data_IF_146667369315
#
_entry.id   IF_146667369315
#
_cell.length_a   1.000
_cell.length_b   1.000
_cell.length_c   1.000
_cell.angle_alpha   90.00
_cell.angle_beta   90.00
_cell.angle_gamma   90.00
#
_symmetry.space_group_name_H-M   'P 1'
#
loop_
_entity.id
_entity.type
_entity.pdbx_description
1 polymer ?
#
# COMPACT_ATOMS: atom_id res chain seq x y z
N UNK A 1 34.81 1.43 -16.04
CA UNK A 1 34.22 0.57 -14.48
C UNK A 1 34.37 2.15 -13.38
N UNK A 2 35.46 3.03 -13.48
CA UNK A 2 36.06 4.60 -12.73
C UNK A 2 34.61 5.36 -12.62
N UNK A 3 34.51 5.30 -13.38
CA UNK A 3 32.93 6.51 -13.78
C UNK A 3 31.64 6.60 -12.51
N UNK A 4 32.19 4.94 -12.34
CA UNK A 4 30.40 4.37 -11.23
C UNK A 4 31.07 4.48 -10.03
N UNK A 5 32.70 4.79 -9.68
CA UNK A 5 32.77 5.08 -8.16
C UNK A 5 31.94 6.01 -7.66
N UNK A 6 31.76 6.98 -7.96
CA UNK A 6 31.16 8.47 -7.25
C UNK A 6 30.19 7.72 -6.42
N UNK A 7 29.13 7.22 -7.83
CA UNK A 7 27.71 6.25 -7.33
C UNK A 7 27.70 5.49 -5.66
N UNK A 8 28.93 4.45 -6.28
CA UNK A 8 28.59 3.71 -5.17
C UNK A 8 28.84 3.90 -4.05
N UNK A 9 30.18 5.01 -3.80
CA UNK A 9 30.33 5.95 -2.85
C UNK A 9 28.99 6.33 -2.67
N UNK A 10 28.17 7.13 -3.34
CA UNK A 10 26.84 7.86 -2.76
C UNK A 10 25.98 6.86 -2.31
N UNK A 11 25.65 5.83 -3.22
CA UNK A 11 24.65 4.26 -2.05
C UNK A 11 25.37 3.84 -1.30
N UNK A 12 26.51 3.41 -0.40
CA UNK A 12 27.09 3.18 0.29
C UNK A 12 27.08 4.08 1.52
N UNK A 13 27.28 5.57 1.23
CA UNK A 13 27.04 6.67 2.36
C UNK A 13 25.60 6.63 2.52
N UNK A 14 24.74 6.55 1.94
CA UNK A 14 22.88 6.76 1.59
C UNK A 14 22.84 5.85 2.67
N UNK A 15 23.32 4.22 2.35
CA UNK A 15 22.71 2.97 3.21
C UNK A 15 23.56 3.12 4.36
N UNK A 16 24.62 3.25 4.73
CA UNK A 16 24.94 3.49 6.40
C UNK A 16 23.86 5.09 7.10
N UNK A 17 23.64 5.95 5.96
CA UNK A 17 22.96 6.82 6.96
C UNK A 17 21.84 6.54 7.16
N UNK A 18 21.06 5.40 6.27
CA UNK A 18 19.59 4.59 6.60
C UNK A 18 20.04 3.68 7.59
N UNK A 19 21.10 3.02 8.29
CA UNK A 19 21.38 1.96 9.11
C UNK A 19 21.26 2.91 10.13
N UNK A 20 21.94 3.97 10.04
CA UNK A 20 22.25 4.56 11.39
C UNK A 20 20.91 5.57 11.83
N UNK A 21 19.85 6.21 10.81
CA UNK A 21 18.92 6.46 11.30
C UNK A 21 17.81 5.70 11.96
N UNK A 22 17.95 4.42 11.14
CA UNK A 22 17.13 3.07 11.82
C UNK A 22 17.00 2.51 12.81
N UNK A 23 18.74 2.86 13.60
CA UNK A 23 18.83 2.44 14.75
C UNK A 23 18.04 3.15 16.16
N UNK A 24 18.08 4.06 15.66
CA UNK A 24 17.53 5.24 16.55
C UNK A 24 16.34 5.43 16.90
N UNK A 25 15.60 4.87 15.49
CA UNK A 25 14.14 4.42 15.41
C UNK A 25 13.82 3.08 15.99
N UNK A 26 14.89 2.29 15.75
CA UNK A 26 14.61 0.58 16.42
C UNK A 26 14.59 0.64 17.46
N UNK A 27 16.03 1.18 18.47
CA UNK A 27 16.05 1.37 19.86
C UNK A 27 14.82 1.60 20.93
N UNK A 28 14.11 2.88 19.71
CA UNK A 28 12.81 2.85 20.38
C UNK A 28 11.51 2.34 20.01
N UNK A 29 11.68 1.14 19.33
CA UNK A 29 10.89 0.02 18.94
C UNK A 29 11.11 -1.38 19.34
N UNK A 30 12.12 -1.46 20.47
CA UNK A 30 12.55 -2.29 20.60
C UNK A 30 11.66 -3.49 22.33
N UNK A 31 10.60 -3.12 22.25
CA UNK A 31 9.89 -3.73 22.94
C UNK A 31 8.05 -3.95 22.14
N UNK A 32 8.26 -4.19 20.99
CA UNK A 32 6.62 -3.87 20.12
C UNK A 32 6.95 -4.63 18.84
N UNK A 33 8.12 -5.76 19.03
CA UNK A 33 7.96 -6.15 17.51
C UNK A 33 7.30 -7.70 17.66
N UNK A 34 6.35 -7.77 16.36
CA UNK A 34 5.59 -8.54 16.32
C UNK A 34 5.98 -9.79 16.04
N UNK A 35 5.98 -11.08 16.48
CA UNK A 35 6.71 -12.53 15.91
C UNK A 35 6.68 -13.07 14.31
N UNK A 36 7.77 -13.14 14.22
CA UNK A 36 7.86 -13.23 12.39
C UNK A 36 6.91 -14.22 11.87
N UNK A 37 6.44 -14.93 12.65
CA UNK A 37 5.18 -15.99 11.99
C UNK A 37 3.78 -15.01 11.60
N UNK A 38 3.79 -13.84 12.70
CA UNK A 38 2.66 -12.62 12.67
C UNK A 38 3.29 -11.89 11.47
N UNK A 39 4.32 -11.35 11.16
CA UNK A 39 4.89 -11.24 10.16
C UNK A 39 4.77 -11.34 8.84
N UNK A 40 4.79 -12.99 8.51
CA UNK A 40 4.69 -13.67 7.69
C UNK A 40 3.14 -13.50 7.29
N UNK A 41 2.13 -13.60 8.38
CA UNK A 41 0.69 -14.23 7.77
C UNK A 41 0.26 -12.37 7.27
N UNK A 42 1.48 -11.32 8.16
CA UNK A 42 0.16 -9.85 7.37
C UNK A 42 1.13 -9.69 6.10
N UNK A 43 2.38 -10.00 5.66
CA UNK A 43 3.12 -9.71 4.38
C UNK A 43 2.58 -10.57 3.26
N UNK A 44 1.68 -11.82 3.54
CA UNK A 44 1.13 -12.47 2.50
C UNK A 44 -0.31 -11.52 2.27
N UNK A 45 -1.24 -11.76 3.26
CA UNK A 45 -2.15 -10.95 3.62
C UNK A 45 -2.19 -9.58 2.59
N UNK A 46 -0.77 -8.85 2.80
CA UNK A 46 -0.39 -7.48 2.25
C UNK A 46 -0.61 -7.42 0.81
N UNK A 47 0.01 -8.38 0.23
CA UNK A 47 0.30 -8.90 -1.41
C UNK A 47 -1.09 -8.81 -2.08
N UNK A 48 -2.24 -9.16 -1.49
CA UNK A 48 -3.73 -9.07 -1.42
C UNK A 48 -4.35 -7.41 -1.54
N UNK A 49 -3.81 -7.08 -0.43
CA UNK A 49 -4.57 -5.93 -0.11
C UNK A 49 -4.12 -4.81 -0.88
N UNK A 50 -2.64 -4.96 -1.18
CA UNK A 50 -2.17 -4.33 -2.27
C UNK A 50 -2.50 -3.83 -3.89
N UNK A 51 -2.50 -5.61 -4.42
CA UNK A 51 -3.26 -5.70 -5.50
C UNK A 51 -4.30 -5.30 -5.39
N UNK A 52 -5.44 -5.36 -4.16
CA UNK A 52 -6.89 -4.82 -4.32
C UNK A 52 -6.99 -3.51 -4.34
N UNK A 53 -6.31 -2.78 -3.51
CA UNK A 53 -6.36 -1.13 -3.87
C UNK A 53 -5.39 -0.79 -4.97
N UNK A 54 -4.70 -1.38 -5.59
CA UNK A 54 -5.10 -1.03 -6.83
C UNK A 54 -5.10 -0.79 -7.91
N UNK A 55 -6.15 -1.62 -7.94
CA UNK A 55 -7.71 -2.10 -9.03
C UNK A 55 -9.32 -1.17 -8.51
N UNK A 56 -9.11 -1.08 -7.01
CA UNK A 56 -9.67 -0.51 -6.73
C UNK A 56 -9.56 0.32 -4.87
N UNK A 57 -9.09 1.51 -5.22
CA UNK A 57 -8.81 2.18 -3.97
C UNK A 57 -9.26 2.67 -3.09
N UNK A 58 -9.97 1.73 -2.51
CA UNK A 58 -10.91 2.49 -1.27
C UNK A 58 -10.13 2.23 0.26
N UNK A 59 -10.87 2.45 1.32
CA UNK A 59 -10.27 2.54 2.36
C UNK A 59 -8.93 3.35 3.21
N UNK A 60 -8.49 4.35 2.10
CA UNK A 60 -7.40 4.70 2.09
C UNK A 60 -7.33 5.37 3.78
N UNK A 61 -6.24 5.29 4.37
CA UNK A 61 -6.07 5.75 5.45
C UNK A 61 -4.80 5.92 6.02
N UNK A 62 -4.31 7.10 6.87
CA UNK A 62 -3.14 7.57 7.04
C UNK A 62 -2.04 6.84 7.40
N UNK A 63 -2.82 6.08 8.37
CA UNK A 63 -1.87 4.43 9.13
C UNK A 63 -2.89 3.57 9.39
N UNK A 64 -2.56 2.66 9.18
CA UNK A 64 -2.92 1.00 9.08
C UNK A 64 -2.68 0.36 10.39
N UNK A 65 -3.48 0.08 11.57
CA UNK A 65 -2.84 -0.64 12.40
C UNK A 65 -3.06 -2.12 12.42
N UNK A 66 -2.03 -2.55 13.31
CA UNK A 66 -2.20 -4.15 13.57
C UNK A 66 -2.54 -4.79 13.64
N UNK A 67 -3.67 -5.72 13.10
CA UNK A 67 -4.92 -6.31 13.38
C UNK A 67 -4.59 -7.22 14.92
N UNK A 68 -5.75 -7.71 15.69
CA UNK A 68 -5.50 -7.90 17.17
C UNK A 68 -4.60 -9.49 17.00
N UNK A 69 -4.80 -10.09 16.58
CA UNK A 69 -4.68 -11.27 15.59
C UNK A 69 -4.31 -11.64 14.31
N UNK A 70 -2.92 -12.61 14.23
CA UNK A 70 -2.77 -12.87 13.13
C UNK A 70 -3.69 -13.20 11.69
N UNK A 71 -3.67 -12.41 10.44
CA UNK A 71 -5.29 -12.87 10.02
C UNK A 71 -4.36 -14.23 9.13
N UNK A 72 -4.30 -15.55 9.65
CA UNK A 72 -4.00 -16.86 8.89
C UNK A 72 -4.61 -16.73 7.91
N UNK A 73 -5.86 -16.90 8.30
CA UNK A 73 -7.07 -17.27 7.76
C UNK A 73 -6.87 -16.40 6.00
N UNK A 74 -7.10 -15.55 6.15
CA UNK A 74 -6.34 -14.42 4.62
C UNK A 74 -5.14 -14.78 4.02
N UNK A 75 -4.19 -15.07 5.13
CA UNK A 75 -2.95 -15.55 4.68
C UNK A 75 -2.77 -16.80 3.86
N UNK A 76 -3.25 -17.58 3.89
CA UNK A 76 -3.39 -19.03 3.40
C UNK A 76 -4.04 -18.84 2.71
N UNK A 77 -5.33 -18.15 2.02
CA UNK A 77 -6.07 -17.88 1.19
C UNK A 77 -5.19 -16.98 -0.15
N UNK A 78 -4.35 -16.08 0.08
CA UNK A 78 -3.57 -15.31 -0.11
C UNK A 78 -2.78 -15.94 -0.78
N UNK A 79 -1.79 -16.97 -0.26
CA UNK A 79 -0.19 -17.60 -0.37
C UNK A 79 -0.88 -18.30 -1.44
N UNK A 80 -2.56 -18.96 -1.43
CA UNK A 80 -2.64 -20.02 -2.13
C UNK A 80 -3.14 -19.55 -3.53
N UNK A 81 -3.52 -17.92 -3.89
CA UNK A 81 -3.82 -17.00 -5.10
C UNK A 81 -2.63 -17.23 -5.50
N UNK A 82 -1.36 -16.79 -4.46
CA UNK A 82 -0.28 -16.13 -5.17
C UNK A 82 0.62 -16.88 -6.11
N UNK A 83 0.37 -18.07 -5.31
CA UNK A 83 1.20 -19.66 -6.17
C UNK A 83 0.56 -19.78 -7.27
N UNK A 84 -1.11 -19.93 -7.30
CA UNK A 84 -1.46 -19.96 -8.65
C UNK A 84 -1.19 -19.33 -9.85
N UNK A 85 -1.16 -18.27 -9.37
CA UNK A 85 -0.87 -16.84 -10.51
C UNK A 85 0.06 -16.95 -10.29
N UNK A 86 1.40 -17.03 -9.69
CA UNK A 86 2.62 -17.07 -10.38
C UNK A 86 3.14 -18.33 -10.92
N UNK A 87 2.19 -19.80 -10.69
CA UNK A 87 2.41 -21.23 -11.92
C UNK A 87 2.57 -20.25 -13.01
N UNK A 88 0.86 -20.14 -13.29
CA UNK A 88 0.23 -20.01 -14.57
C UNK A 88 1.33 -18.76 -15.58
N UNK A 89 1.80 -17.54 -14.58
CA UNK A 89 2.73 -16.56 -15.47
C UNK A 89 4.18 -17.12 -15.45
N UNK A 90 4.69 -17.91 -14.85
CA UNK A 90 5.71 -18.62 -15.09
C UNK A 90 5.82 -19.33 -16.64
N UNK A 91 4.73 -20.42 -16.73
CA UNK A 91 4.65 -20.74 -17.77
C UNK A 91 4.16 -20.04 -18.50
N UNK A 92 3.62 -19.01 -18.94
CA UNK A 92 3.36 -18.36 -19.81
C UNK A 92 4.63 -17.14 -19.80
N UNK A 93 5.48 -17.26 -19.93
CA UNK A 93 6.91 -16.42 -19.39
C UNK A 93 7.37 -16.31 -20.82
N UNK A 94 7.30 -16.85 -21.49
CA UNK A 94 8.03 -17.00 -23.00
C UNK A 94 7.01 -16.14 -24.52
N UNK A 95 5.60 -16.95 -23.77
CA UNK A 95 4.45 -15.75 -24.65
C UNK A 95 3.94 -15.09 -24.51
N UNK A 96 3.97 -14.48 -23.07
CA UNK A 96 3.83 -13.34 -22.61
C UNK A 96 4.83 -12.71 -21.24
N UNK A 97 6.02 -12.45 -22.03
CA UNK A 97 7.41 -11.77 -20.89
C UNK A 97 6.90 -10.82 -20.42
N UNK A 98 6.19 -10.26 -20.55
CA UNK A 98 5.54 -8.65 -19.79
C UNK A 98 4.74 -9.04 -18.87
N UNK A 99 4.03 -9.92 -18.10
CA UNK A 99 3.19 -10.70 -17.42
C UNK A 99 4.28 -10.71 -16.03
N UNK A 100 5.08 -12.03 -16.62
CA UNK A 100 5.97 -12.04 -15.68
C UNK A 100 6.78 -11.41 -15.33
N UNK A 101 7.37 -10.22 -16.40
CA UNK A 101 8.10 -9.00 -15.90
C UNK A 101 7.38 -8.03 -14.75
N UNK A 102 5.86 -8.18 -15.15
CA UNK A 102 5.09 -7.09 -14.19
C UNK A 102 4.78 -7.76 -12.88
N UNK A 103 4.46 -9.29 -13.10
CA UNK A 103 4.38 -9.79 -11.58
C UNK A 103 5.68 -9.76 -10.53
N UNK A 104 7.08 -10.33 -11.10
CA UNK A 104 7.83 -10.33 -10.47
C UNK A 104 8.33 -8.79 -9.87
N UNK A 105 8.16 -7.59 -10.99
CA UNK A 105 8.68 -6.37 -10.75
C UNK A 105 7.59 -5.80 -9.45
N UNK A 106 6.84 -6.42 -9.06
CA UNK A 106 5.29 -5.98 -7.82
C UNK A 106 5.83 -7.00 -6.94
N UNK A 107 5.95 -7.90 -6.63
CA UNK A 107 6.18 -9.21 -5.39
C UNK A 107 7.72 -8.27 -5.20
N UNK A 108 8.56 -8.38 -6.24
CA UNK A 108 10.38 -7.91 -5.44
C UNK A 108 10.14 -6.72 -4.57
N UNK A 109 9.97 -5.12 -5.63
CA UNK A 109 9.93 -4.30 -5.15
C UNK A 109 8.98 -3.89 -3.83
N UNK A 110 8.22 -4.74 -3.87
CA UNK A 110 7.34 -4.60 -2.24
C UNK A 110 8.20 -5.71 -1.01
N UNK A 111 9.06 -6.40 -1.19
CA UNK A 111 9.44 -7.25 -0.17
C UNK A 111 10.53 -6.38 0.62
N UNK A 112 11.05 -5.39 0.88
CA UNK A 112 11.77 -4.21 1.99
C UNK A 112 10.66 -3.88 2.35
N UNK A 113 9.70 -3.68 2.02
CA UNK A 113 8.38 -2.87 2.59
C UNK A 113 7.02 -3.46 3.25
N UNK A 114 7.22 -4.73 2.33
CA UNK A 114 5.48 -5.59 3.17
C UNK A 114 5.44 -6.21 4.78
N UNK A 115 6.77 -6.08 5.30
CA UNK A 115 6.68 -5.76 6.69
C UNK A 115 7.61 -7.19 7.07
N UNK A 116 8.06 -7.51 6.66
CA UNK A 116 8.86 -8.72 6.77
C UNK A 116 10.78 -8.23 7.38
N UNK A 117 10.75 -7.36 7.45
CA UNK A 117 11.18 -6.47 8.17
C UNK A 117 10.82 -4.89 8.99
N UNK A 118 10.17 -5.15 9.92
CA UNK A 118 9.29 -4.41 10.92
C UNK A 118 9.73 -2.73 10.76
N UNK A 119 9.30 -2.09 9.65
CA UNK A 119 9.75 -0.48 9.84
C UNK A 119 8.19 0.21 10.56
N UNK A 120 8.13 0.98 11.77
CA UNK A 120 7.12 0.89 12.70
C UNK A 120 6.42 0.36 12.48
N UNK A 121 5.33 1.07 13.39
CA UNK A 121 3.80 0.34 13.75
C UNK A 121 3.02 0.17 12.95
N UNK A 122 3.10 0.06 11.42
CA UNK A 122 1.86 0.27 10.56
C UNK A 122 2.51 -1.02 9.92
N UNK A 123 0.73 -1.63 9.84
CA UNK A 123 0.80 -2.87 8.92
C UNK A 123 1.24 -3.13 7.54
N UNK A 124 0.81 -1.98 7.03
CA UNK A 124 0.99 -1.58 5.46
C UNK A 124 0.66 0.08 5.15
N UNK A 125 1.05 0.31 4.22
CA UNK A 125 0.79 2.18 3.90
C UNK A 125 0.63 2.10 2.14
N UNK A 126 0.01 2.65 2.07
CA UNK A 126 -0.73 3.28 0.54
C UNK A 126 1.19 3.51 -0.19
N UNK A 127 1.43 4.62 0.47
CA UNK A 127 2.77 4.82 -0.15
C UNK A 127 3.99 3.99 -0.88
N UNK A 128 3.72 2.67 0.06
CA UNK A 128 4.57 1.56 -0.36
C UNK A 128 4.16 1.00 -1.97
N UNK A 129 2.59 1.43 -2.26
CA UNK A 129 2.72 0.96 -3.74
C UNK A 129 3.45 2.14 -4.72
N UNK A 130 3.96 2.82 -5.04
CA UNK A 130 4.27 3.88 -6.27
C UNK A 130 5.42 2.98 -6.93
N UNK A 131 6.11 2.58 -6.66
CA UNK A 131 7.19 1.97 -7.22
C UNK A 131 6.71 0.25 -7.77
N UNK A 132 5.81 -0.50 -7.16
CA UNK A 132 5.45 -1.94 -7.61
C UNK A 132 4.13 -1.92 -7.85
N UNK A 133 3.59 -0.57 -8.27
CA UNK A 133 2.64 -0.85 -9.14
C UNK A 133 2.83 -0.36 -10.48
N UNK A 134 3.84 -0.11 -10.77
CA UNK A 134 4.70 0.36 -12.17
C UNK A 134 4.57 -1.39 -13.10
N UNK A 135 5.11 -2.35 -12.25
CA UNK A 135 5.08 -3.52 -12.64
C UNK A 135 3.29 -4.08 -13.12
N UNK A 136 2.09 -3.88 -12.57
CA UNK A 136 0.92 -3.90 -13.20
C UNK A 136 0.92 -3.50 -14.28
N UNK A 137 1.02 -1.65 -14.28
CA UNK A 137 0.51 -1.14 -15.68
C UNK A 137 1.59 -1.80 -16.62
N UNK A 138 3.09 -2.10 -16.82
CA UNK A 138 3.43 -2.59 -17.67
C UNK A 138 2.86 -3.87 -18.05
N UNK A 139 2.27 -4.87 -17.17
CA UNK A 139 1.15 -5.96 -17.48
C UNK A 139 0.09 -5.21 -18.17
N UNK A 140 -0.68 -3.98 -17.75
CA UNK A 140 -2.18 -3.37 -18.35
C UNK A 140 -1.83 -3.23 -19.94
N UNK A 141 -0.64 -2.61 -19.93
CA UNK A 141 -0.64 -1.74 -21.36
C UNK A 141 -0.35 -2.68 -22.65
N UNK A 142 0.63 -3.44 -22.25
CA UNK A 142 0.51 -4.61 -23.06
C UNK A 142 -0.54 -5.84 -23.20
N UNK A 143 -1.38 -6.10 -21.60
CA UNK A 143 -2.31 -6.92 -22.47
C UNK A 143 -3.56 -6.32 -23.23
N UNK A 144 -3.34 -4.90 -23.28
CA UNK A 144 -4.21 -4.20 -23.52
C UNK A 144 -3.80 -3.33 -25.23
N UNK A 145 -2.74 -3.46 -25.67
CA UNK A 145 -2.28 -3.74 -26.80
C UNK A 145 -2.80 -4.62 -28.00
N UNK A 146 -3.22 -5.74 -27.71
CA UNK A 146 -4.32 -6.26 -28.38
C UNK A 146 -5.77 -6.15 -28.85
N UNK A 147 -6.25 -5.20 -27.82
CA UNK A 147 -7.28 -5.43 -27.90
C UNK A 147 -7.74 -3.82 -28.56
N UNK A 148 -7.15 -2.73 -28.50
CA UNK A 148 -7.10 -1.31 -29.06
C UNK A 148 -7.56 -1.59 -30.38
N UNK A 149 -7.08 -2.73 -31.49
CA UNK A 149 -7.48 -2.37 -32.66
C UNK A 149 -8.89 -2.93 -32.81
N UNK A 150 -9.77 -3.55 -32.10
CA UNK A 150 -11.13 -4.23 -31.95
C UNK A 150 -11.78 -2.63 -31.23
N UNK A 151 -11.12 -1.55 -30.05
CA UNK A 151 -11.84 -1.04 -29.96
C UNK A 151 -11.89 0.17 -30.40
N UNK A 152 -10.81 0.39 -31.13
CA UNK A 152 -11.14 1.59 -32.67
C UNK A 152 -11.65 1.63 -33.53
N UNK A 153 -12.69 0.38 -33.96
CA UNK A 153 -13.68 0.01 -35.09
C UNK A 153 -14.59 0.43 -34.00
N UNK A 154 -14.86 0.82 -32.77
CA UNK A 154 -16.26 1.34 -31.98
C UNK A 154 -15.96 2.57 -31.80
N UNK A 155 -14.84 3.50 -32.41
CA UNK A 155 -14.55 4.52 -31.66
C UNK A 155 -14.78 5.56 -30.56
N UNK A 156 -16.19 5.91 -31.05
CA UNK A 156 -17.14 6.90 -30.11
C UNK A 156 -17.61 6.29 -28.57
N UNK A 157 -17.54 4.76 -28.96
CA UNK A 157 -18.02 4.06 -27.58
C UNK A 157 -17.01 3.78 -26.75
N UNK A 158 -15.81 3.54 -27.18
CA UNK A 158 -14.17 3.31 -26.77
C UNK A 158 -13.78 5.29 -25.98
N UNK A 159 -14.42 5.89 -26.71
CA UNK A 159 -14.04 7.79 -26.30
C UNK A 159 -15.34 7.48 -25.12
N UNK A 160 -16.70 7.24 -25.15
CA UNK A 160 -17.32 7.54 -23.75
C UNK A 160 -17.07 6.90 -23.05
N UNK A 161 -16.93 5.67 -23.01
CA UNK A 161 -16.19 4.44 -21.81
C UNK A 161 -14.83 5.63 -21.40
N UNK A 162 -13.54 5.66 -22.14
CA UNK A 162 -12.74 6.59 -21.29
C UNK A 162 -13.01 7.51 -20.74
N UNK A 163 -13.93 8.39 -21.22
CA UNK A 163 -14.49 9.95 -20.46
C UNK A 163 -15.03 9.42 -19.44
N UNK A 164 -15.70 7.85 -19.58
CA UNK A 164 -16.73 8.08 -18.53
C UNK A 164 -15.56 7.37 -17.02
N UNK A 165 -14.82 6.86 -17.86
CA UNK A 165 -13.55 6.21 -17.12
C UNK A 165 -13.04 7.23 -16.13
N UNK A 166 -12.35 8.32 -17.02
CA UNK A 166 -11.76 9.49 -16.63
C UNK A 166 -12.32 10.46 -15.61
N UNK A 167 -13.59 10.60 -15.87
CA UNK A 167 -14.82 11.31 -15.00
C UNK A 167 -14.98 10.84 -13.82
N UNK A 168 -15.21 9.66 -13.91
CA UNK A 168 -14.98 8.57 -12.35
C UNK A 168 -13.36 9.16 -11.52
N UNK A 169 -12.15 8.71 -11.99
CA UNK A 169 -11.29 8.43 -11.75
C UNK A 169 -11.27 10.41 -10.99
N UNK A 170 -11.36 11.36 -11.47
CA UNK A 170 -11.76 12.83 -11.51
C UNK A 170 -12.38 13.04 -10.15
N UNK A 171 -13.38 11.96 -9.98
CA UNK A 171 -14.23 12.40 -8.71
C UNK A 171 -14.38 11.98 -7.54
N UNK A 172 -13.34 10.76 -7.65
CA UNK A 172 -12.96 9.95 -6.44
C UNK A 172 -11.50 10.42 -6.32
N UNK A 173 -10.83 10.92 -6.96
CA UNK A 173 -9.35 11.70 -6.73
C UNK A 173 -9.93 12.95 -5.94
N UNK A 174 -10.37 13.58 -6.51
CA UNK A 174 -11.49 15.23 -5.69
C UNK A 174 -11.85 14.74 -4.44
N UNK A 175 -12.89 13.48 -3.85
CA UNK A 175 -13.10 13.26 -2.73
C UNK A 175 -12.14 13.08 -1.94
N UNK A 176 -10.92 11.97 -2.45
CA UNK A 176 -9.87 11.34 -1.99
C UNK A 176 -9.19 13.20 -1.22
N UNK A 177 -8.47 13.82 -1.64
CA UNK A 177 -8.23 14.93 -1.35
C UNK A 177 -8.56 15.67 -0.52
N UNK A 178 -10.36 15.55 -0.65
CA UNK A 178 -11.06 16.61 0.51
C UNK A 178 -10.83 15.96 1.81
N UNK A 179 -10.11 14.53 2.08
CA UNK A 179 -9.62 14.01 2.94
C UNK A 179 -8.42 14.79 3.49
N UNK A 180 -7.72 14.71 2.71
CA UNK A 180 -6.05 15.49 3.28
C UNK A 180 -6.32 17.29 3.17
N UNK A 181 -7.43 17.74 3.49
CA UNK A 181 -7.54 18.92 3.69
C UNK A 181 -7.10 19.62 5.10
N UNK A 182 -7.49 18.82 5.67
CA UNK A 182 -6.87 18.64 7.33
C UNK A 182 -6.40 17.87 8.36
N UNK A 183 -5.78 18.20 8.82
CA UNK A 183 -5.23 16.55 9.78
C UNK A 183 -6.62 16.15 10.68
N UNK A 184 -7.80 16.68 11.15
CA UNK A 184 -8.67 16.35 11.35
C UNK A 184 -9.37 15.72 10.33
N UNK A 185 -10.05 15.92 9.82
CA UNK A 185 -10.33 15.20 8.37
C UNK A 185 -9.63 14.03 7.68
N UNK A 186 -8.39 13.77 7.97
CA UNK A 186 -7.26 12.77 7.81
C UNK A 186 -7.52 11.44 8.45
N UNK A 187 -7.70 12.34 9.88
CA UNK A 187 -7.80 11.30 11.00
C UNK A 187 -8.79 10.64 11.48
N UNK A 188 -9.81 11.27 11.17
CA UNK A 188 -11.74 10.83 11.11
C UNK A 188 -11.71 9.24 9.58
N UNK A 189 -11.13 10.15 8.93
CA UNK A 189 -11.22 9.07 7.80
C UNK A 189 -10.13 7.88 8.15
N UNK A 190 -9.10 7.92 8.41
CA UNK A 190 -8.25 6.68 9.08
C UNK A 190 -9.07 5.94 9.88
N UNK A 191 -9.65 6.77 11.00
CA UNK A 191 -10.76 6.12 12.34
C UNK A 191 -11.81 5.42 12.35
N UNK A 192 -12.51 5.97 10.52
CA UNK A 192 -13.48 5.87 10.08
C UNK A 192 -13.56 3.93 9.46
N UNK A 193 -12.28 3.69 8.89
CA UNK A 193 -12.38 3.43 7.66
C UNK A 193 -10.88 1.79 8.22
N UNK A 194 -10.75 2.09 9.58
CA UNK A 194 -9.66 0.65 10.47
C UNK A 194 -10.05 0.88 11.04
N UNK A 195 -9.97 -0.33 11.69
CA UNK A 195 -10.46 -0.94 13.28
C UNK A 195 -9.37 -0.75 14.46
N UNK A 196 -9.41 -0.39 15.76
CA UNK A 196 -8.47 -0.17 16.53
C UNK A 196 -7.22 0.72 16.28
N UNK A 197 -7.37 2.04 15.53
CA UNK A 197 -6.55 3.23 15.46
C UNK A 197 -6.13 3.68 16.14
N UNK A 198 -5.40 3.19 16.89
CA UNK A 198 -4.74 4.26 18.28
C UNK A 198 -4.16 5.43 17.67
N UNK A 199 -3.16 5.65 16.66
CA UNK A 199 -2.61 6.70 16.26
C UNK A 199 -3.82 8.05 15.69
N UNK A 200 -4.55 7.03 15.20
CA UNK A 200 -6.18 7.97 14.77
C UNK A 200 -6.63 8.65 16.10
N UNK A 201 -7.00 7.78 17.11
CA UNK A 201 -7.32 7.84 18.51
C UNK A 201 -6.74 9.31 18.93
N UNK A 202 -5.62 8.88 19.10
CA UNK A 202 -4.73 10.06 19.92
C UNK A 202 -4.74 11.53 19.09
N UNK A 203 -4.53 11.18 18.06
CA UNK A 203 -4.35 12.57 17.15
C UNK A 203 -5.83 12.93 17.17
N UNK A 204 -6.43 12.80 17.03
CA UNK A 204 -8.07 13.38 17.35
C UNK A 204 -7.87 13.90 18.73
N UNK A 205 -8.03 12.90 19.89
CA UNK A 205 -8.28 14.09 21.10
C UNK A 205 -7.54 15.06 21.31
N UNK A 206 -5.95 14.57 21.16
CA UNK A 206 -4.78 16.29 21.11
C UNK A 206 -5.55 17.31 20.22
N UNK A 207 -5.94 17.07 19.00
CA UNK A 207 -6.66 18.20 18.43
C UNK A 207 -8.07 18.35 18.90
N UNK A 208 -8.98 17.92 19.47
CA UNK A 208 -10.09 18.48 20.58
C UNK A 208 -9.35 18.96 21.46
N UNK A 209 -8.88 18.50 22.33
CA UNK A 209 -7.67 19.18 23.44
C UNK A 209 -7.48 20.85 23.31
N UNK A 210 -6.73 21.18 21.95
CA UNK A 210 -6.25 22.19 21.40
C UNK A 210 -7.73 23.19 20.93
N UNK A 211 -8.38 22.99 20.69
CA UNK A 211 -9.68 23.10 20.27
C UNK A 211 -10.42 23.67 21.56
N UNK A 212 -10.30 23.17 22.62
CA UNK A 212 -11.05 23.38 23.89
C UNK A 212 -12.30 22.62 23.84
N UNK A 213 -12.26 21.62 23.87
CA UNK A 213 -13.41 20.88 23.44
C UNK A 213 -12.95 19.54 24.05
N UNK A 214 -12.46 19.31 25.26
CA UNK A 214 -12.11 17.92 26.32
C UNK A 214 -13.40 16.88 26.22
N UNK A 215 -14.75 16.97 26.17
CA UNK A 215 -15.93 16.35 26.23
C UNK A 215 -15.53 15.63 24.85
N UNK A 216 -15.81 16.01 23.54
CA UNK A 216 -15.57 15.26 22.54
C UNK A 216 -13.92 13.87 22.53
N UNK A 217 -13.06 14.26 22.99
CA UNK A 217 -11.90 14.06 23.05
C UNK A 217 -11.99 12.34 23.90
N UNK A 218 -12.98 12.68 24.94
CA UNK A 218 -13.62 11.91 25.91
C UNK A 218 -14.27 10.12 25.20
N UNK A 219 -15.44 10.70 24.50
CA UNK A 219 -16.20 10.38 23.78
C UNK A 219 -15.49 8.99 22.50
N UNK A 220 -15.17 10.19 22.33
CA UNK A 220 -14.32 9.52 20.76
C UNK A 220 -13.00 8.00 21.33
N UNK A 221 -13.17 7.96 22.82
CA UNK A 221 -11.76 6.91 23.39
C UNK A 221 -12.48 6.44 23.75
N UNK A 222 -14.09 5.66 24.14
CA UNK A 222 -14.25 5.34 25.21
C UNK A 222 -15.54 4.25 24.26
N UNK A 223 -15.77 5.30 23.43
CA UNK A 223 -17.13 3.91 22.39
C UNK A 223 -16.43 2.91 21.81
N UNK A 224 -15.10 2.73 21.76
CA UNK A 224 -14.94 1.19 20.87
C UNK A 224 -13.37 0.56 21.20
N UNK A 225 -13.90 0.42 22.83
CA UNK A 225 -12.73 -0.60 23.35
C UNK A 225 -13.57 -1.94 23.07
#
# INVERSE_FOLDING_TARGET
>A
MREKLPFFALVIASCVITILAQDKWHALAKGNEWPLSYRMANALTSYLRYAGKLFWPSDLAAFYPFPPTAPWDLAVVAGAVVLVLSAGIVWWRKSQPFLFTGWFWFFGTLVPVIGLVQVGGQSLADRYLYIPSIGFFVAAVWLSAGWITRLQRCGWMASVLALGILGACVGLSARQIATWKNSRTLFEQANRVTTGNFVALNTLGELARRDGQPEQARSSISVRR
#
